data_IF_744337193089
#
_entry.id   IF_744337193089
#
_cell.length_a   1.000
_cell.length_b   1.000
_cell.length_c   1.000
_cell.angle_alpha   90.00
_cell.angle_beta   90.00
_cell.angle_gamma   90.00
#
_symmetry.space_group_name_H-M   'P 1'
#
loop_
_entity.id
_entity.type
_entity.pdbx_description
1 polymer ?
#
# COMPACT_ATOMS: atom_id res chain seq x y z
N UNK A 1 12.44 2.17 11.20
CA UNK A 1 11.83 1.06 11.84
C UNK A 1 11.68 0.13 10.15
N UNK A 2 10.56 -0.79 9.64
CA UNK A 2 10.59 -1.19 8.60
C UNK A 2 9.19 -1.29 8.47
N UNK A 3 8.63 -1.01 7.59
CA UNK A 3 7.31 -1.25 6.95
C UNK A 3 7.46 -2.31 5.63
N UNK A 4 6.03 -3.52 5.96
CA UNK A 4 6.66 -4.66 4.87
C UNK A 4 5.08 -5.05 4.78
N UNK A 5 5.15 -5.04 2.91
CA UNK A 5 3.92 -5.17 2.38
C UNK A 5 3.94 -6.70 1.21
N UNK A 6 3.04 -7.96 2.23
CA UNK A 6 3.18 -8.88 1.34
C UNK A 6 2.11 -8.57 0.61
N UNK A 7 1.86 -9.34 -0.70
CA UNK A 7 0.91 -9.28 -1.55
C UNK A 7 0.41 -10.63 -1.10
N UNK A 8 -1.07 -10.50 -1.08
CA UNK A 8 -2.09 -11.48 -0.79
C UNK A 8 -2.75 -11.73 -1.96
N UNK A 9 -3.29 -10.98 -2.56
CA UNK A 9 -4.12 -11.72 -3.89
C UNK A 9 -3.07 -10.75 -5.22
N UNK A 10 -2.98 -11.51 -6.30
CA UNK A 10 -2.40 -11.17 -7.29
C UNK A 10 -3.25 -10.28 -8.27
N UNK A 11 -3.28 -9.19 -8.80
CA UNK A 11 -3.96 -8.59 -9.16
C UNK A 11 -4.05 -8.61 -10.60
N UNK A 12 -5.32 -9.16 -11.44
CA UNK A 12 -5.67 -9.79 -12.80
C UNK A 12 -4.81 -8.81 -13.21
N UNK A 13 -5.25 -7.81 -13.22
CA UNK A 13 -4.32 -6.62 -14.01
C UNK A 13 -3.04 -5.36 -13.19
N UNK A 14 -2.23 -5.12 -13.76
CA UNK A 14 -1.36 -4.27 -13.68
C UNK A 14 -1.59 -3.34 -12.48
N UNK A 15 -0.98 -3.17 -11.43
CA UNK A 15 -1.45 -1.78 -10.52
C UNK A 15 -0.28 -1.12 -10.31
N UNK A 16 -1.03 0.07 -10.54
CA UNK A 16 0.10 1.42 -10.53
C UNK A 16 0.44 1.62 -9.35
N UNK A 17 1.48 1.63 -8.52
CA UNK A 17 2.13 1.73 -7.10
C UNK A 17 2.82 2.56 -7.30
N UNK A 18 3.14 3.58 -8.20
CA UNK A 18 3.46 5.25 -7.73
C UNK A 18 3.40 5.81 -6.43
N UNK A 19 2.16 5.85 -6.09
CA UNK A 19 2.21 6.46 -4.61
C UNK A 19 2.97 5.60 -3.20
N UNK A 20 2.86 4.55 -3.50
CA UNK A 20 3.50 3.51 -2.30
C UNK A 20 5.32 3.83 -2.38
N UNK A 21 5.65 5.53 -2.26
CA UNK A 21 6.62 5.32 -1.70
C UNK A 21 7.18 5.74 -0.37
N UNK A 22 8.12 5.73 0.13
CA UNK A 22 8.50 6.23 1.88
C UNK A 22 8.22 7.01 2.06
N UNK A 23 8.36 8.67 0.97
CA UNK A 23 8.16 9.23 1.33
C UNK A 23 6.93 9.49 1.54
N UNK A 24 5.48 9.21 1.32
CA UNK A 24 4.14 9.46 1.37
C UNK A 24 3.60 8.09 2.74
N UNK A 25 4.54 7.19 2.62
CA UNK A 25 3.87 5.92 3.82
C UNK A 25 4.83 6.70 5.25
N UNK A 26 5.76 7.47 5.06
CA UNK A 26 5.84 7.92 6.55
C UNK A 26 4.88 9.32 7.38
N UNK A 27 4.98 7.97 8.37
CA UNK A 27 3.61 8.73 9.56
C UNK A 27 2.53 8.01 9.38
N UNK A 28 2.34 7.45 8.51
CA UNK A 28 1.30 6.53 8.18
C UNK A 28 1.02 5.50 8.96
N UNK A 29 -0.11 4.80 9.58
CA UNK A 29 -0.06 3.88 10.16
C UNK A 29 -0.63 2.70 9.57
N UNK A 30 -0.43 1.73 9.45
CA UNK A 30 -0.74 0.44 8.96
C UNK A 30 -2.13 0.16 8.18
N UNK A 31 -3.22 0.71 9.13
CA UNK A 31 -4.57 1.31 8.52
C UNK A 31 -4.55 2.47 7.50
N UNK A 32 -4.04 3.15 7.90
CA UNK A 32 -3.94 4.63 6.56
C UNK A 32 -3.04 4.06 5.38
N UNK A 33 -2.23 3.40 5.68
CA UNK A 33 -1.55 2.77 4.57
C UNK A 33 -2.40 1.44 3.92
N UNK A 34 -3.13 0.65 4.68
CA UNK A 34 -4.27 -0.09 3.69
C UNK A 34 -5.34 0.44 2.96
N UNK A 35 -6.13 1.65 3.71
CA UNK A 35 -6.69 2.60 3.24
C UNK A 35 -6.13 3.40 1.93
N UNK A 36 -4.89 3.51 1.78
CA UNK A 36 -4.75 4.09 0.38
C UNK A 36 -5.23 3.25 -0.66
N UNK A 37 -5.48 4.35 -1.92
CA UNK A 37 -5.85 3.34 -3.18
C UNK A 37 -5.17 3.79 -4.27
N UNK A 38 -4.21 1.88 -5.15
CA UNK A 38 -4.11 2.04 -6.67
C UNK A 38 -5.12 1.95 -7.23
N UNK A 39 -4.72 2.69 -8.92
CA UNK A 39 -5.39 2.61 -10.18
C UNK A 39 -4.76 1.25 -10.27
N UNK A 40 -5.88 0.27 -10.71
CA UNK A 40 -5.72 -1.04 -11.10
C UNK A 40 -6.55 -1.12 -12.27
N UNK A 41 -5.79 -0.97 -13.58
CA UNK A 41 -6.38 -0.75 -15.00
C UNK A 41 -7.35 0.16 -15.21
N UNK A 42 -8.76 -0.37 -15.13
CA UNK A 42 -9.94 0.87 -14.85
C UNK A 42 -10.29 0.90 -13.68
N UNK A 43 -9.94 0.37 -12.69
CA UNK A 43 -10.33 0.44 -11.39
C UNK A 43 -9.03 0.86 -10.07
N UNK A 44 -9.91 1.75 -8.85
CA UNK A 44 -9.38 1.74 -8.29
C UNK A 44 -9.44 0.92 -6.78
N UNK A 45 -8.34 -0.01 -6.29
CA UNK A 45 -8.51 -0.98 -5.11
C UNK A 45 -7.76 -0.03 -4.37
N UNK A 46 -8.25 -0.76 -2.93
CA UNK A 46 -7.84 -0.80 -2.07
C UNK A 46 -6.14 -1.66 -1.89
N UNK A 47 -5.12 -0.87 -0.85
CA UNK A 47 -4.22 -1.40 -0.96
C UNK A 47 -3.81 -2.80 -0.16
N UNK A 48 -4.94 -2.47 1.41
CA UNK A 48 -5.27 -3.16 1.64
C UNK A 48 -5.84 -4.82 1.00
N UNK A 49 -6.41 -4.30 0.15
CA UNK A 49 -6.97 -5.32 -0.70
C UNK A 49 -5.93 -6.53 -1.44
N UNK A 50 -4.70 -5.51 -1.79
CA UNK A 50 -3.80 -6.43 -2.61
C UNK A 50 -2.73 -6.90 -1.43
N UNK A 51 -2.36 -6.25 -0.43
CA UNK A 51 -1.19 -6.86 -0.04
C UNK A 51 -2.13 -6.40 1.76
N UNK A 52 -1.06 -7.55 2.60
CA UNK A 52 -0.78 -7.09 4.20
C UNK A 52 -0.15 -6.05 4.40
N UNK A 53 -0.38 -5.73 5.39
CA UNK A 53 0.84 -4.12 5.38
C UNK A 53 1.15 -4.61 7.25
N UNK A 54 2.50 -4.61 7.44
CA UNK A 54 2.98 -5.46 8.57
C UNK A 54 4.17 -4.22 8.80
N UNK A 55 4.03 -3.66 10.48
CA UNK A 55 5.16 -2.67 10.89
C UNK A 55 5.02 -1.83 10.52
N UNK A 56 5.82 -0.75 11.20
CA UNK A 56 5.42 0.92 11.30
C UNK A 56 6.09 1.96 10.25
N UNK A 57 5.02 2.43 9.22
CA UNK A 57 5.99 3.42 8.69
C UNK A 57 6.82 4.62 9.96
N UNK A 58 8.09 4.90 9.88
CA UNK A 58 8.61 5.83 10.79
C UNK A 58 7.81 6.78 10.22
N UNK A 59 8.09 8.10 11.44
CA UNK A 59 7.87 9.60 11.22
C UNK A 59 9.10 10.55 11.89
N UNK A 60 9.92 10.74 11.11
CA UNK A 60 10.85 11.51 11.14
C UNK A 60 10.28 12.92 10.94
#
# INVERSE_FOLDING_TARGET
MSLTLTLRTQPQVRARAAGLIPERLQGLSPSEVAALTVPCGRQTVAVGDLFEISGIGDEE
#
